data_IF_515667601120
#
_entry.id   IF_515667601120
#
_cell.length_a   1.000
_cell.length_b   1.000
_cell.length_c   1.000
_cell.angle_alpha   90.00
_cell.angle_beta   90.00
_cell.angle_gamma   90.00
#
_symmetry.space_group_name_H-M   'P 1'
#
loop_
_entity.id
_entity.type
_entity.pdbx_description
1 polymer ?
#
# COMPACT_ATOMS: atom_id res chain seq x y z
N UNK A 1 17.33 22.09 18.05
CA UNK A 1 18.46 21.89 19.61
C UNK A 1 19.25 20.76 18.82
N UNK A 2 20.38 21.31 19.02
CA UNK A 2 21.61 19.86 18.51
C UNK A 2 21.38 18.72 19.14
N UNK A 3 21.73 17.92 17.95
CA UNK A 3 21.67 16.21 18.29
C UNK A 3 22.61 16.10 19.50
N UNK A 4 23.85 16.67 19.57
CA UNK A 4 24.70 16.11 20.17
C UNK A 4 24.39 16.57 21.80
N UNK A 5 23.40 17.41 22.24
CA UNK A 5 23.36 17.72 23.49
C UNK A 5 22.44 16.93 24.32
N UNK A 6 21.31 16.54 23.17
CA UNK A 6 20.53 15.60 23.83
C UNK A 6 21.46 13.96 25.13
N UNK A 7 20.56 13.47 25.95
CA UNK A 7 21.16 12.53 26.65
C UNK A 7 21.40 11.35 25.40
N UNK A 8 22.30 10.20 26.02
CA UNK A 8 22.78 9.02 25.16
C UNK A 8 21.34 7.98 25.32
N UNK A 9 20.45 7.81 26.04
CA UNK A 9 19.76 7.37 26.23
C UNK A 9 18.39 7.76 25.31
N UNK A 10 18.47 8.78 25.63
CA UNK A 10 16.93 9.53 24.69
C UNK A 10 17.28 9.63 23.74
N UNK A 11 18.88 10.04 22.77
CA UNK A 11 19.16 9.70 21.62
C UNK A 11 18.53 8.12 21.00
N UNK A 12 19.09 7.15 21.86
CA UNK A 12 18.89 5.82 21.37
C UNK A 12 17.07 5.50 21.20
N UNK A 13 16.63 5.96 22.46
CA UNK A 13 14.99 5.77 22.85
C UNK A 13 14.67 6.79 21.02
N UNK A 14 15.23 7.72 21.26
CA UNK A 14 13.91 8.35 20.40
C UNK A 14 14.26 8.00 18.55
N UNK A 15 15.56 7.37 18.40
CA UNK A 15 15.87 6.35 17.14
C UNK A 15 14.82 5.20 16.79
N UNK A 16 14.87 4.89 18.54
CA UNK A 16 14.26 3.33 18.15
C UNK A 16 12.30 3.66 17.50
N UNK A 17 12.07 4.72 18.71
CA UNK A 17 10.73 4.72 18.69
C UNK A 17 10.01 5.35 17.81
N UNK A 18 11.08 6.33 16.87
CA UNK A 18 10.69 7.25 15.62
C UNK A 18 10.94 5.92 14.62
N UNK A 19 11.70 5.36 14.74
CA UNK A 19 11.78 4.23 13.61
C UNK A 19 10.49 3.57 13.34
N UNK A 20 10.24 2.48 15.32
CA UNK A 20 8.86 1.48 15.11
C UNK A 20 7.47 2.21 14.76
N UNK A 21 7.76 4.04 14.97
CA UNK A 21 6.16 4.55 14.68
C UNK A 21 6.32 5.18 13.20
N UNK A 22 7.24 5.00 12.42
CA UNK A 22 7.54 5.14 11.28
C UNK A 22 7.26 4.33 10.43
N UNK A 23 7.75 2.79 10.79
CA UNK A 23 7.13 1.50 10.29
C UNK A 23 5.73 1.30 10.26
N UNK A 24 5.56 1.29 11.56
CA UNK A 24 3.73 1.50 12.03
C UNK A 24 2.79 2.37 10.70
N UNK A 25 3.51 3.54 10.73
CA UNK A 25 2.52 4.39 9.99
C UNK A 25 2.69 4.06 9.05
N UNK A 26 3.62 3.63 7.97
CA UNK A 26 3.89 3.36 6.14
C UNK A 26 3.10 1.65 6.51
N UNK A 27 3.01 1.19 7.33
CA UNK A 27 1.87 0.03 7.34
C UNK A 27 0.85 0.25 7.48
N UNK A 28 0.50 0.89 8.22
CA UNK A 28 -1.20 1.16 8.36
C UNK A 28 -1.36 1.90 6.87
N UNK A 29 -0.89 3.38 6.56
CA UNK A 29 -1.35 3.63 5.82
C UNK A 29 -1.20 2.74 3.96
N UNK A 30 -0.21 1.84 3.98
CA UNK A 30 0.06 1.24 3.02
C UNK A 30 -0.96 -0.24 2.91
N UNK A 31 -1.36 -0.39 3.96
CA UNK A 31 -2.87 -0.97 4.52
C UNK A 31 -4.21 -0.58 3.92
N UNK A 32 -3.96 0.63 4.89
CA UNK A 32 -5.55 1.58 4.37
C UNK A 32 -5.46 1.87 2.99
N UNK A 33 -4.80 2.15 2.25
CA UNK A 33 -4.57 2.55 0.85
C UNK A 33 -4.96 0.98 -0.16
N UNK A 34 -4.22 0.03 0.44
CA UNK A 34 -4.61 -1.29 -0.24
C UNK A 34 -6.06 -1.49 -0.04
N UNK A 35 -6.70 -1.53 1.02
CA UNK A 35 -7.95 -1.92 1.22
C UNK A 35 -8.93 -1.22 0.47
N UNK A 36 -8.63 0.47 0.39
CA UNK A 36 -9.51 1.35 -0.34
C UNK A 36 -9.42 0.64 -2.11
N UNK A 37 -8.50 0.35 -2.57
CA UNK A 37 -8.54 0.31 -3.95
C UNK A 37 -9.06 -1.27 -4.07
N UNK A 38 -8.60 -1.91 -3.27
CA UNK A 38 -9.78 -3.88 -3.79
C UNK A 38 -11.01 -3.54 -3.43
N UNK A 39 -11.41 -2.61 -2.29
CA UNK A 39 -13.00 -2.53 -1.85
C UNK A 39 -13.76 -1.91 -3.09
N UNK A 40 -12.87 -0.79 -3.92
CA UNK A 40 -13.59 0.04 -5.09
C UNK A 40 -13.75 -1.22 -6.41
N UNK A 41 -12.14 -1.55 -6.75
CA UNK A 41 -12.14 -3.30 -7.29
C UNK A 41 -13.34 -3.97 -7.17
N UNK A 42 -13.41 -4.43 -6.03
CA UNK A 42 -14.81 -5.65 -5.48
C UNK A 42 -15.84 -5.16 -6.35
N UNK A 43 -16.32 -4.17 -6.43
CA UNK A 43 -17.91 -3.33 -6.42
C UNK A 43 -17.73 -3.35 -7.54
N UNK A 44 -16.82 -2.75 -8.29
CA UNK A 44 -16.85 -2.60 -9.65
C UNK A 44 -17.34 -4.05 -10.36
N UNK A 45 -16.24 -5.36 -10.15
CA UNK A 45 -16.61 -6.53 -10.37
C UNK A 45 -17.91 -7.33 -10.13
N UNK A 46 -18.25 -6.67 -8.81
CA UNK A 46 -19.72 -7.32 -8.30
C UNK A 46 -20.62 -6.96 -8.74
N UNK A 47 -20.30 -5.35 -9.70
CA UNK A 47 -21.60 -4.82 -10.43
C UNK A 47 -21.59 -5.29 -11.38
N UNK A 48 -20.75 -6.04 -12.35
CA UNK A 48 -20.85 -6.53 -13.60
C UNK A 48 -21.19 -7.76 -13.39
N UNK A 49 -20.87 -8.34 -12.59
CA UNK A 49 -20.83 -10.20 -12.49
C UNK A 49 -22.27 -10.23 -12.26
N UNK A 50 -22.92 -9.39 -11.21
CA UNK A 50 -24.39 -9.00 -11.15
C UNK A 50 -25.23 -9.31 -11.99
N UNK A 51 -24.64 -7.90 -13.18
CA UNK A 51 -25.21 -7.13 -14.55
C UNK A 51 -25.17 -8.64 -15.63
N UNK A 52 -24.20 -9.17 -15.52
CA UNK A 52 -24.13 -10.62 -16.39
C UNK A 52 -25.33 -11.98 -15.93
N UNK A 53 -25.31 -11.71 -14.83
CA UNK A 53 -25.98 -12.93 -14.27
C UNK A 53 -27.53 -12.49 -14.59
N UNK A 54 -28.34 -11.30 -14.34
CA UNK A 54 -29.13 -10.93 -14.69
C UNK A 54 -29.36 -10.72 -15.90
N UNK A 55 -28.70 -10.52 -17.08
CA UNK A 55 -28.58 -10.56 -18.07
C UNK A 55 -28.65 -12.03 -19.39
N UNK A 56 -28.17 -12.92 -18.76
CA UNK A 56 -28.16 -14.30 -18.61
C UNK A 56 -29.52 -14.69 -18.17
N UNK A 57 -30.00 -14.58 -17.22
CA UNK A 57 -31.39 -14.80 -16.78
C UNK A 57 -32.74 -14.29 -17.43
N UNK A 58 -32.11 -13.41 -18.24
CA UNK A 58 -33.21 -12.32 -19.13
C UNK A 58 -32.95 -13.26 -20.63
N UNK A 59 -31.68 -13.82 -20.84
CA UNK A 59 -31.62 -14.49 -22.64
C UNK A 59 -32.28 -15.77 -22.26
N UNK A 60 -32.23 -16.57 -21.35
CA UNK A 60 -33.13 -17.70 -20.72
C UNK A 60 -34.55 -17.70 -21.05
N UNK A 61 -34.60 -16.81 -20.48
CA UNK A 61 -36.61 -16.34 -20.41
C UNK A 61 -37.32 -15.99 -21.82
N UNK A 62 -36.56 -14.99 -22.30
CA UNK A 62 -36.69 -14.91 -23.44
C UNK A 62 -36.27 -15.86 -24.92
N UNK A 63 -35.37 -16.61 -24.18
CA UNK A 63 -35.39 -17.79 -25.56
C UNK A 63 -36.79 -18.90 -24.78
N UNK A 64 -36.85 -19.04 -23.62
CA UNK A 64 -38.64 -19.96 -23.28
C UNK A 64 -39.44 -19.47 -24.19
N UNK A 65 -39.80 -18.03 -24.11
CA UNK A 65 -40.94 -17.30 -23.85
C UNK A 65 -40.78 -17.39 -25.80
N UNK A 66 -39.94 -17.31 -26.59
CA UNK A 66 -39.77 -17.07 -28.23
C UNK A 66 -39.77 -18.65 -28.48
N UNK A 67 -39.53 -19.82 -27.75
CA UNK A 67 -40.08 -20.85 -28.15
C UNK A 67 -41.25 -21.24 -28.06
N UNK A 68 -41.74 -20.69 -27.28
CA UNK A 68 -43.17 -21.22 -26.61
C UNK A 68 -43.89 -20.62 -27.62
N UNK A 69 -44.15 -19.52 -28.04
CA UNK A 69 -44.83 -18.88 -28.82
C UNK A 69 -44.82 -19.13 -29.76
N UNK A 70 -43.46 -19.90 -30.66
CA UNK A 70 -43.40 -20.13 -31.61
C UNK A 70 -44.37 -21.79 -32.13
N UNK A 71 -44.35 -22.33 -30.55
CA UNK A 71 -44.99 -23.60 -30.40
C UNK A 71 -46.41 -23.38 -30.72
N UNK A 72 -46.94 -22.16 -30.19
CA UNK A 72 -48.07 -21.91 -29.91
C UNK A 72 -49.09 -21.54 -31.53
N UNK A 73 -48.17 -20.76 -32.12
CA UNK A 73 -48.37 -20.54 -33.22
C UNK A 73 -48.86 -21.62 -34.55
N UNK A 74 -47.53 -23.09 -34.15
CA UNK A 74 -47.79 -24.03 -34.71
C UNK A 74 -48.88 -25.11 -34.60
N UNK A 75 -49.25 -25.47 -33.36
CA UNK A 75 -49.90 -25.87 -32.63
C UNK A 75 -51.34 -26.02 -33.03
N UNK A 76 -52.08 -27.13 -32.71
CA UNK A 76 -53.42 -27.21 -33.58
C UNK A 76 -54.41 -27.48 -32.21
N UNK A 77 -53.43 -27.73 -31.34
CA UNK A 77 -54.57 -28.53 -30.11
C UNK A 77 -54.83 -26.87 -29.20
N UNK A 78 -56.20 -26.88 -28.92
CA UNK A 78 -56.47 -25.71 -28.17
C UNK A 78 -55.78 -25.63 -26.61
N UNK A 79 -55.86 -26.63 -26.24
CA UNK A 79 -55.78 -26.82 -24.84
C UNK A 79 -54.03 -26.39 -24.50
N UNK A 80 -53.65 -26.85 -25.28
CA UNK A 80 -51.89 -26.92 -25.27
C UNK A 80 -51.41 -25.25 -25.88
N UNK A 81 -52.37 -24.76 -26.86
CA UNK A 81 -52.31 -23.10 -27.07
C UNK A 81 -52.45 -22.09 -25.70
N UNK A 82 -52.89 -22.64 -25.15
CA UNK A 82 -53.96 -21.87 -23.92
C UNK A 82 -53.01 -21.63 -22.94
N UNK A 83 -52.38 -23.12 -22.45
CA UNK A 83 -51.23 -23.18 -21.73
C UNK A 83 -50.06 -22.24 -21.86
N UNK A 84 -49.44 -22.51 -23.30
CA UNK A 84 -48.58 -21.62 -23.74
C UNK A 84 -48.46 -20.37 -23.70
N UNK A 85 -49.98 -19.51 -24.03
CA UNK A 85 -50.26 -18.55 -24.65
C UNK A 85 -50.07 -17.91 -22.84
N UNK A 86 -51.05 -18.54 -21.97
CA UNK A 86 -50.52 -18.17 -20.34
C UNK A 86 -49.13 -18.27 -19.72
N UNK A 87 -48.21 -18.86 -20.35
CA UNK A 87 -46.57 -19.33 -19.83
C UNK A 87 -46.31 -18.46 -20.23
N UNK A 88 -46.04 -17.84 -21.67
CA UNK A 88 -45.69 -16.94 -22.38
C UNK A 88 -45.93 -15.37 -21.59
N UNK A 89 -47.53 -15.29 -20.86
CA UNK A 89 -47.66 -13.79 -20.60
C UNK A 89 -46.91 -13.95 -19.18
N UNK A 90 -46.92 -15.25 -18.45
CA UNK A 90 -45.70 -15.43 -17.05
C UNK A 90 -44.40 -14.93 -17.11
N UNK A 91 -43.79 -15.45 -18.30
CA UNK A 91 -42.35 -15.57 -18.67
C UNK A 91 -42.37 -13.74 -19.14
N UNK A 92 -43.04 -13.18 -19.88
CA UNK A 92 -43.05 -11.63 -19.96
C UNK A 92 -43.00 -10.95 -18.68
N UNK A 93 -43.48 -11.23 -17.98
CA UNK A 93 -44.30 -10.49 -16.53
C UNK A 93 -42.66 -10.65 -15.63
N UNK A 94 -42.33 -11.96 -15.89
CA UNK A 94 -40.86 -12.13 -15.80
C UNK A 94 -39.97 -11.39 -15.72
N UNK A 95 -39.86 -11.12 -16.82
CA UNK A 95 -38.61 -10.47 -17.82
C UNK A 95 -38.71 -8.80 -17.56
N UNK A 96 -39.81 -7.97 -17.54
CA UNK A 96 -40.01 -6.45 -16.95
C UNK A 96 -38.79 -6.24 -15.96
N UNK A 97 -39.34 -6.91 -14.58
CA UNK A 97 -38.12 -6.68 -13.26
C UNK A 97 -36.94 -6.56 -13.59
N UNK A 98 -36.51 -7.69 -14.22
CA UNK A 98 -35.11 -7.87 -15.16
C UNK A 98 -34.47 -6.85 -15.54
N UNK A 99 -35.06 -6.18 -16.80
CA UNK A 99 -34.77 -5.07 -17.85
C UNK A 99 -35.26 -3.74 -16.87
N UNK A 100 -36.06 -3.65 -16.14
CA UNK A 100 -35.55 -2.67 -14.75
C UNK A 100 -34.19 -2.47 -13.96
N UNK A 101 -33.91 -3.62 -13.38
CA UNK A 101 -33.14 -4.15 -12.93
C UNK A 101 -31.69 -3.56 -13.37
N UNK A 102 -31.57 -4.03 -14.74
CA UNK A 102 -30.41 -4.08 -15.64
C UNK A 102 -30.32 -2.50 -16.44
N UNK A 103 -31.75 -1.62 -16.26
CA UNK A 103 -31.40 -0.38 -17.08
C UNK A 103 -30.74 0.31 -15.93
N UNK A 104 -30.98 -0.18 -14.46
CA UNK A 104 -30.56 0.80 -13.52
C UNK A 104 -28.77 0.55 -12.97
N UNK A 105 -28.46 -0.08 -13.65
CA UNK A 105 -27.14 -0.84 -13.24
C UNK A 105 -26.26 -0.23 -14.65
N UNK A 106 -26.96 -0.13 -15.51
CA UNK A 106 -26.09 -0.38 -17.07
C UNK A 106 -26.07 0.94 -17.45
N UNK A 107 -25.20 1.69 -17.10
CA UNK A 107 -25.33 3.37 -17.86
C UNK A 107 -24.03 3.85 -18.61
N UNK A 108 -22.78 3.09 -18.92
CA UNK A 108 -21.89 3.58 -19.85
C UNK A 108 -22.80 3.76 -21.17
N UNK A 109 -22.21 3.66 -22.33
CA UNK A 109 -22.29 4.47 -23.77
C UNK A 109 -22.43 3.29 -24.47
N UNK A 110 -22.29 2.04 -24.12
CA UNK A 110 -21.90 0.61 -25.16
C UNK A 110 -23.24 0.38 -24.26
N UNK A 111 -23.64 -0.12 -22.91
CA UNK A 111 -24.47 -0.15 -22.46
C UNK A 111 -25.62 0.00 -22.75
N UNK A 112 -25.90 1.15 -22.65
CA UNK A 112 -27.22 2.13 -23.37
C UNK A 112 -27.22 1.73 -24.60
N UNK A 113 -26.54 1.49 -26.03
CA UNK A 113 -26.60 1.45 -27.49
C UNK A 113 -26.57 -0.37 -27.73
N UNK A 114 -26.48 -1.01 -26.43
CA UNK A 114 -26.63 -2.68 -26.75
C UNK A 114 -28.65 -2.71 -26.25
N UNK A 115 -28.64 -1.91 -24.95
CA UNK A 115 -30.04 -2.12 -24.42
C UNK A 115 -31.22 -1.59 -25.60
N UNK A 116 -30.46 -0.38 -26.41
CA UNK A 116 -31.41 0.32 -27.88
C UNK A 116 -31.44 -0.51 -28.50
N UNK A 117 -29.93 -1.29 -29.06
CA UNK A 117 -30.42 -2.47 -29.85
C UNK A 117 -31.52 -3.99 -29.54
N UNK A 118 -31.42 -4.13 -28.40
CA UNK A 118 -32.26 -5.13 -27.95
C UNK A 118 -33.66 -4.71 -27.80
N UNK A 119 -33.86 -3.37 -27.38
CA UNK A 119 -34.95 -2.97 -27.43
C UNK A 119 -35.76 -2.75 -29.22
N UNK A 120 -34.91 -2.26 -29.77
CA UNK A 120 -35.77 -2.22 -30.82
C UNK A 120 -35.69 -4.01 -31.58
N UNK A 121 -35.09 -4.53 -31.90
CA UNK A 121 -35.16 -6.29 -31.70
C UNK A 121 -36.17 -6.63 -31.62
N UNK A 122 -36.37 -6.46 -30.13
CA UNK A 122 -37.61 -7.01 -29.73
C UNK A 122 -38.77 -6.38 -30.26
N UNK A 123 -39.01 -5.38 -30.22
CA UNK A 123 -40.28 -4.19 -30.81
C UNK A 123 -40.35 -4.34 -32.25
N UNK A 124 -39.26 -4.85 -33.20
CA UNK A 124 -39.52 -5.70 -34.39
C UNK A 124 -40.07 -7.18 -34.52
N UNK A 125 -39.62 -8.24 -33.83
CA UNK A 125 -40.21 -9.40 -33.42
C UNK A 125 -41.74 -9.24 -33.34
N UNK A 126 -41.99 -8.59 -32.14
CA UNK A 126 -43.65 -8.47 -31.61
C UNK A 126 -44.31 -7.84 -33.15
N UNK A 127 -43.97 -6.72 -33.58
CA UNK A 127 -44.17 -6.15 -34.80
C UNK A 127 -45.23 -7.35 -35.91
N UNK A 128 -44.15 -8.40 -35.33
CA UNK A 128 -44.93 -10.06 -36.61
C UNK A 128 -46.12 -10.03 -35.86
N UNK A 129 -46.47 -10.03 -35.09
CA UNK A 129 -47.76 -10.92 -34.06
C UNK A 129 -49.05 -10.85 -35.30
N UNK A 130 -49.51 -9.44 -35.19
CA UNK A 130 -50.28 -9.53 -36.08
C UNK A 130 -50.62 -9.82 -37.36
N UNK A 131 -49.31 -9.93 -38.21
CA UNK A 131 -49.49 -10.80 -39.48
C UNK A 131 -49.72 -12.36 -39.23
N UNK A 132 -49.06 -12.94 -38.00
CA UNK A 132 -49.22 -14.29 -38.01
C UNK A 132 -50.56 -14.63 -37.71
N UNK A 133 -51.02 -13.69 -36.64
CA UNK A 133 -53.04 -13.91 -36.28
C UNK A 133 -53.92 -13.25 -37.51
N UNK A 134 -53.64 -12.72 -38.55
CA UNK A 134 -53.83 -12.67 -39.73
C UNK A 134 -54.09 -13.76 -40.51
N UNK A 135 -52.97 -14.41 -40.77
CA UNK A 135 -52.44 -16.05 -41.24
C UNK A 135 -53.16 -16.82 -40.52
N UNK A 136 -53.52 -16.85 -39.45
CA UNK A 136 -54.26 -18.00 -38.51
C UNK A 136 -55.93 -18.02 -38.80
N UNK A 137 -56.14 -16.50 -38.55
CA UNK A 137 -57.42 -16.40 -38.85
C UNK A 137 -58.00 -16.80 -40.30
N UNK A 138 -57.28 -16.65 -41.59
CA UNK A 138 -57.54 -16.99 -42.60
C UNK A 138 -57.33 -18.60 -43.13
N UNK A 139 -56.71 -18.76 -42.58
CA UNK A 139 -56.85 -20.60 -42.20
C UNK A 139 -55.99 -21.55 -43.17
N UNK A 140 -54.76 -20.43 -43.52
CA UNK A 140 -53.57 -20.36 -44.79
C UNK A 140 -52.49 -21.47 -43.52
N UNK A 141 -52.73 -22.46 -43.45
CA UNK A 141 -51.08 -22.93 -42.64
C UNK A 141 -50.05 -23.01 -43.45
N UNK A 142 -50.02 -23.43 -44.68
CA UNK A 142 -48.40 -23.11 -45.83
C UNK A 142 -48.22 -21.94 -45.58
N UNK A 143 -48.79 -20.48 -46.10
CA UNK A 143 -48.72 -19.46 -45.73
C UNK A 143 -48.27 -18.80 -44.65
N UNK A 144 -48.63 -19.17 -43.61
CA UNK A 144 -47.96 -18.95 -42.37
C UNK A 144 -46.88 -20.02 -41.93
N UNK A 145 -46.48 -21.38 -42.31
CA UNK A 145 -45.01 -21.68 -42.03
C UNK A 145 -44.46 -20.86 -42.00
N UNK A 146 -44.60 -20.74 -44.11
CA UNK A 146 -43.39 -19.86 -44.98
C UNK A 146 -42.79 -18.58 -43.92
N UNK A 147 -44.24 -17.72 -44.06
CA UNK A 147 -43.98 -16.88 -42.84
C UNK A 147 -43.12 -16.76 -41.24
N UNK A 148 -43.31 -17.94 -40.78
CA UNK A 148 -43.09 -18.10 -39.60
C UNK A 148 -41.42 -18.60 -39.90
N UNK A 149 -41.19 -19.53 -40.83
CA UNK A 149 -39.84 -19.66 -41.17
C UNK A 149 -38.98 -18.69 -41.44
N UNK A 150 -39.33 -18.07 -42.39
CA UNK A 150 -38.61 -16.61 -43.90
C UNK A 150 -38.46 -15.30 -43.12
N UNK A 151 -39.43 -15.02 -41.39
CA UNK A 151 -39.56 -13.79 -41.40
C UNK A 151 -39.57 -13.78 -39.65
N UNK A 152 -40.22 -14.33 -39.19
CA UNK A 152 -40.41 -14.78 -37.55
C UNK A 152 -39.27 -14.97 -36.89
N UNK A 153 -38.64 -16.64 -37.38
CA UNK A 153 -37.72 -17.12 -36.66
C UNK A 153 -36.25 -16.20 -37.50
N UNK A 154 -35.78 -15.61 -38.06
CA UNK A 154 -34.88 -14.95 -38.19
C UNK A 154 -35.19 -13.25 -36.97
N UNK A 155 -36.31 -12.91 -37.30
CA UNK A 155 -36.33 -11.79 -36.18
C UNK A 155 -36.06 -12.31 -34.65
N UNK A 156 -36.63 -13.48 -34.70
CA UNK A 156 -36.86 -14.18 -33.33
C UNK A 156 -34.77 -14.67 -32.62
N UNK A 157 -34.27 -15.28 -33.05
CA UNK A 157 -32.84 -15.34 -33.81
C UNK A 157 -32.21 -14.19 -33.19
N UNK A 158 -32.37 -12.97 -34.60
CA UNK A 158 -31.81 -11.49 -33.89
C UNK A 158 -31.83 -10.75 -32.76
N UNK A 159 -33.13 -10.92 -31.77
CA UNK A 159 -33.54 -10.67 -31.00
C UNK A 159 -32.55 -11.50 -29.80
N UNK A 160 -32.64 -12.61 -29.41
CA UNK A 160 -31.49 -13.35 -28.63
C UNK A 160 -30.03 -13.13 -29.19
N UNK A 161 -29.53 -12.83 -30.14
CA UNK A 161 -28.73 -12.50 -30.51
C UNK A 161 -27.95 -11.16 -30.12
N UNK A 162 -28.85 -10.22 -30.05
CA UNK A 162 -29.15 -8.80 -29.74
C UNK A 162 -28.79 -9.09 -27.69
N UNK A 163 -29.52 -9.97 -27.07
CA UNK A 163 -29.18 -10.16 -25.66
C UNK A 163 -28.16 -10.44 -25.31
N UNK A 164 -27.49 -11.63 -26.39
CA UNK A 164 -25.75 -12.00 -26.20
C UNK A 164 -25.04 -11.35 -26.27
N UNK A 165 -25.31 -9.96 -27.31
CA UNK A 165 -24.23 -8.97 -27.78
C UNK A 165 -24.57 -8.15 -26.25
N UNK A 166 -25.38 -7.79 -25.80
CA UNK A 166 -25.46 -7.39 -24.34
C UNK A 166 -25.05 -7.69 -23.38
N UNK A 167 -24.70 -9.06 -23.22
CA UNK A 167 -24.13 -10.25 -22.16
C UNK A 167 -22.74 -10.11 -22.58
N UNK A 168 -22.27 -9.73 -23.60
CA UNK A 168 -20.71 -9.78 -24.17
C UNK A 168 -19.79 -8.57 -24.00
N UNK A 169 -20.88 -7.69 -24.00
CA UNK A 169 -20.92 -6.14 -23.36
C UNK A 169 -20.19 -5.85 -21.93
N UNK A 170 -21.02 -6.69 -21.18
CA UNK A 170 -20.83 -6.73 -19.61
C UNK A 170 -19.62 -7.34 -19.57
N UNK A 171 -19.68 -8.45 -19.19
CA UNK A 171 -18.03 -9.69 -20.20
C UNK A 171 -16.97 -8.74 -20.27
N UNK A 172 -16.93 -8.03 -21.65
CA UNK A 172 -15.72 -6.75 -21.73
C UNK A 172 -15.47 -6.34 -20.49
N UNK A 173 -16.63 -5.57 -20.14
CA UNK A 173 -16.56 -4.87 -18.82
C UNK A 173 -16.34 -4.98 -17.71
N UNK A 174 -16.29 -6.73 -17.11
CA UNK A 174 -15.67 -6.88 -16.19
C UNK A 174 -14.96 -7.32 -16.36
N UNK A 175 -14.46 -7.77 -17.82
CA UNK A 175 -13.02 -8.38 -17.72
C UNK A 175 -11.73 -7.43 -17.87
N UNK A 176 -12.01 -5.98 -18.10
CA UNK A 176 -11.55 -4.59 -18.23
C UNK A 176 -11.39 -4.38 -16.52
N UNK A 177 -11.95 -4.23 -15.90
CA UNK A 177 -12.29 -3.91 -14.85
C UNK A 177 -11.79 -5.18 -13.46
N UNK A 178 -11.13 -6.09 -14.20
CA UNK A 178 -10.29 -7.42 -13.39
C UNK A 178 -9.20 -7.00 -13.62
N UNK A 179 -8.90 -6.60 -14.92
CA UNK A 179 -7.52 -6.44 -15.52
C UNK A 179 -6.86 -4.85 -14.80
N UNK A 180 -7.96 -4.10 -14.42
CA UNK A 180 -7.42 -2.77 -13.72
C UNK A 180 -7.06 -3.23 -12.50
N UNK A 181 -7.91 -3.90 -11.81
CA UNK A 181 -8.09 -4.82 -10.57
C UNK A 181 -5.94 -5.09 -10.16
N UNK A 182 -5.72 -6.40 -11.09
CA UNK A 182 -4.34 -6.35 -11.40
C UNK A 182 -3.30 -5.68 -11.52
N UNK A 183 -3.65 -4.40 -12.64
CA UNK A 183 -2.85 -3.00 -12.54
C UNK A 183 -2.43 -2.26 -10.96
N UNK A 184 -3.67 -2.62 -10.20
CA UNK A 184 -3.78 -1.51 -9.36
C UNK A 184 -2.86 -2.33 -8.07
N UNK A 185 -2.93 -4.09 -7.74
CA UNK A 185 -2.72 -4.82 -6.98
C UNK A 185 -1.25 -4.36 -7.07
N UNK A 186 -0.59 -4.14 -8.40
CA UNK A 186 0.73 -4.57 -8.60
C UNK A 186 1.26 -3.33 -8.42
N UNK A 187 0.80 -2.06 -8.38
CA UNK A 187 0.76 -0.82 -7.94
C UNK A 187 1.28 -0.66 -6.71
N UNK A 188 0.39 -1.16 -5.82
CA UNK A 188 0.27 -1.09 -4.03
C UNK A 188 1.41 -2.05 -4.19
N UNK A 189 1.91 -3.36 -4.07
CA UNK A 189 3.30 -4.29 -4.33
C UNK A 189 4.50 -2.72 -4.51
N UNK A 190 4.65 -2.29 -5.38
CA UNK A 190 5.60 -1.56 -5.51
C UNK A 190 5.68 -0.53 -4.71
N UNK A 191 4.57 0.63 -4.57
CA UNK A 191 4.12 1.33 -3.51
C UNK A 191 4.91 0.70 -1.96
N UNK A 192 4.62 0.00 -2.01
CA UNK A 192 4.85 -0.53 -0.51
C UNK A 192 6.29 -1.11 -0.56
N UNK A 193 7.05 -1.98 -1.43
CA UNK A 193 8.06 -2.08 -1.51
C UNK A 193 9.20 -0.77 -1.67
N UNK A 194 8.33 0.37 -2.36
CA UNK A 194 9.46 1.83 -2.16
C UNK A 194 9.64 2.35 -0.75
N UNK A 195 8.56 1.86 -0.03
CA UNK A 195 7.66 2.56 1.29
C UNK A 195 8.87 1.96 2.26
N UNK A 196 8.91 0.56 1.90
CA UNK A 196 9.74 -0.03 2.87
C UNK A 196 11.22 0.10 2.87
N UNK A 197 12.03 0.20 1.54
CA UNK A 197 12.91 1.16 1.23
C UNK A 197 13.41 1.88 1.74
N UNK A 198 12.82 2.69 1.99
CA UNK A 198 12.80 3.96 2.12
C UNK A 198 12.91 4.29 4.13
N UNK A 199 12.24 3.18 4.64
CA UNK A 199 12.39 3.23 6.06
C UNK A 199 13.66 2.54 6.32
N UNK A 200 14.09 1.55 5.11
CA UNK A 200 15.63 0.81 5.99
C UNK A 200 16.31 2.05 5.34
N UNK A 201 16.89 2.31 4.70
CA UNK A 201 17.60 3.55 3.86
C UNK A 201 17.59 4.87 5.15
N UNK A 202 16.43 5.32 5.75
CA UNK A 202 16.25 6.04 6.78
C UNK A 202 16.87 5.50 7.78
N UNK A 203 16.40 4.43 8.24
CA UNK A 203 17.26 4.00 9.72
C UNK A 203 18.29 3.33 9.59
N UNK A 204 19.19 2.85 8.57
CA UNK A 204 20.45 3.16 8.19
C UNK A 204 21.37 4.41 8.36
N UNK A 205 20.53 5.84 8.01
CA UNK A 205 21.23 7.19 8.31
C UNK A 205 21.04 7.40 9.37
N UNK A 206 20.12 7.14 10.13
CA UNK A 206 19.92 7.04 11.93
C UNK A 206 20.88 6.67 12.57
N UNK A 207 20.90 5.43 11.97
CA UNK A 207 22.00 4.50 13.06
C UNK A 207 23.67 4.80 12.70
N UNK A 208 23.97 4.65 11.40
CA UNK A 208 25.29 5.68 11.54
C UNK A 208 25.30 6.79 12.05
N UNK A 209 24.59 7.78 11.87
CA UNK A 209 24.66 9.49 12.45
C UNK A 209 24.87 8.81 14.08
N UNK A 210 24.15 8.07 14.53
CA UNK A 210 23.89 7.51 16.17
C UNK A 210 25.11 7.04 16.54
N UNK A 211 25.60 5.82 15.78
CA UNK A 211 26.72 5.39 15.80
C UNK A 211 27.78 6.26 15.95
N UNK A 212 28.46 7.16 15.13
CA UNK A 212 29.11 8.16 14.85
C UNK A 212 29.52 9.49 16.22
N UNK A 213 27.64 9.72 16.95
CA UNK A 213 27.92 10.54 17.89
C UNK A 213 28.45 10.10 19.03
N UNK A 214 28.35 8.75 19.23
CA UNK A 214 28.53 7.85 20.27
C UNK A 214 30.48 7.72 19.65
N UNK A 215 31.20 6.85 19.28
CA UNK A 215 31.88 6.48 19.13
C UNK A 215 32.98 7.02 19.28
N UNK A 216 32.72 8.23 18.41
CA UNK A 216 33.47 9.70 18.19
C UNK A 216 34.11 10.18 19.71
N UNK A 217 33.08 10.35 20.02
CA UNK A 217 33.41 10.91 21.32
C UNK A 217 34.42 10.14 23.06
N UNK A 218 33.88 8.75 22.10
CA UNK A 218 34.47 7.86 23.08
C UNK A 218 35.85 7.62 22.90
N UNK A 219 36.13 7.82 21.75
CA UNK A 219 37.51 7.01 21.27
C UNK A 219 38.31 8.36 21.54
N UNK A 220 38.25 9.35 21.45
CA UNK A 220 38.65 10.77 21.98
C UNK A 220 39.11 10.37 23.70
N UNK A 221 37.75 10.14 24.23
CA UNK A 221 37.89 10.01 25.74
C UNK A 221 38.97 8.99 25.83
N UNK A 222 39.12 7.47 24.86
CA UNK A 222 40.32 6.76 25.13
C UNK A 222 41.69 7.06 24.89
N UNK A 223 41.95 7.69 24.10
CA UNK A 223 42.89 8.39 23.42
C UNK A 223 43.70 9.23 24.71
N UNK A 224 42.63 10.34 25.16
CA UNK A 224 43.17 10.94 26.35
C UNK A 224 43.49 9.88 27.47
N UNK A 225 42.91 9.42 27.74
CA UNK A 225 43.02 7.82 29.00
C UNK A 225 44.73 7.47 28.61
N UNK A 226 44.92 7.28 27.52
CA UNK A 226 45.96 6.63 27.00
C UNK A 226 47.49 6.95 26.97
N UNK A 227 47.14 8.65 26.79
CA UNK A 227 48.25 9.66 26.90
C UNK A 227 48.44 10.01 28.46
N UNK A 228 47.44 10.11 29.34
CA UNK A 228 47.59 10.22 30.62
C UNK A 228 48.08 8.99 31.47
N UNK A 229 47.95 7.68 30.60
CA UNK A 229 48.52 6.77 31.57
C UNK A 229 50.22 6.37 31.01
N UNK A 230 50.58 6.97 30.12
CA UNK A 230 51.62 7.27 29.33
C UNK A 230 52.51 8.19 30.33
N UNK A 231 51.84 8.91 30.90
CA UNK A 231 52.55 10.07 31.23
C UNK A 231 52.45 11.06 30.05
N UNK A 232 52.13 11.70 29.11
CA UNK A 232 51.55 12.70 28.22
C UNK A 232 50.69 13.67 29.14
N UNK A 233 50.90 14.29 30.25
CA UNK A 233 49.58 15.13 30.50
C UNK A 233 49.76 16.81 29.75
N UNK A 234 50.54 16.99 28.49
CA UNK A 234 50.06 17.95 27.54
C UNK A 234 48.38 18.32 26.94
N UNK A 235 48.45 17.25 26.87
CA UNK A 235 46.84 16.81 25.95
C UNK A 235 45.57 17.59 26.48
N UNK A 236 45.00 18.63 26.04
CA UNK A 236 43.76 19.17 26.14
C UNK A 236 42.93 18.83 25.49
N UNK A 237 41.26 18.50 25.56
CA UNK A 237 40.18 18.46 25.05
C UNK A 237 39.26 19.06 25.05
N UNK A 238 38.88 20.49 24.54
CA UNK A 238 37.74 21.08 24.54
C UNK A 238 36.53 20.53 23.86
N UNK A 239 35.60 20.29 24.38
CA UNK A 239 34.26 19.42 24.56
C UNK A 239 33.32 19.92 24.82
N UNK A 240 32.48 20.98 24.04
CA UNK A 240 31.34 21.95 23.99
C UNK A 240 29.76 20.73 24.24
N UNK A 241 29.35 19.61 23.89
CA UNK A 241 28.76 18.61 24.04
C UNK A 241 28.34 18.73 25.85
N UNK A 242 26.86 18.87 26.01
CA UNK A 242 26.33 18.45 27.08
C UNK A 242 26.24 17.29 27.54
N UNK A 243 26.09 16.45 26.74
CA UNK A 243 25.63 15.21 27.34
C UNK A 243 26.58 14.43 28.04
N UNK A 244 26.27 12.96 28.47
CA UNK A 244 27.17 12.22 29.49
C UNK A 244 28.55 12.01 28.44
N UNK A 245 28.75 12.16 27.15
CA UNK A 245 30.05 11.51 26.90
C UNK A 245 30.98 13.10 27.08
N UNK A 246 29.96 14.39 26.95
CA UNK A 246 30.96 15.42 26.70
C UNK A 246 31.15 15.83 28.73
N UNK A 247 30.59 15.26 29.54
CA UNK A 247 31.04 15.33 30.73
C UNK A 247 32.04 14.31 31.21
N UNK A 248 31.84 13.24 30.54
CA UNK A 248 33.21 11.87 30.79
C UNK A 248 34.65 12.79 29.85
N UNK A 249 34.42 13.12 29.01
CA UNK A 249 35.90 13.91 28.56
C UNK A 249 36.44 15.49 29.53
N UNK A 250 35.60 15.93 29.86
CA UNK A 250 35.59 17.18 30.83
C UNK A 250 36.50 16.46 32.00
N UNK A 251 35.50 15.83 32.54
CA UNK A 251 36.06 14.75 34.07
C UNK A 251 37.34 14.28 33.81
N UNK A 252 37.64 13.80 32.74
CA UNK A 252 39.35 13.24 32.29
C UNK A 252 40.27 14.18 31.87
N UNK A 253 39.93 15.27 31.23
CA UNK A 253 40.56 16.69 30.75
C UNK A 253 40.82 17.88 32.41
N UNK A 254 39.57 17.16 33.61
CA UNK A 254 40.11 17.66 34.60
C UNK A 254 41.14 17.17 35.17
N UNK A 255 41.57 15.93 35.31
CA UNK A 255 41.97 14.94 36.25
C UNK A 255 43.03 15.01 35.07
N UNK A 256 43.70 15.26 33.91
CA UNK A 256 45.15 15.51 33.53
C UNK A 256 45.49 16.56 33.97
N UNK A 257 44.93 17.68 34.20
CA UNK A 257 44.99 19.17 34.57
C UNK A 257 45.68 19.11 35.96
N UNK A 258 44.95 18.07 36.54
CA UNK A 258 44.81 18.12 38.44
C UNK A 258 46.75 17.01 38.41
N UNK A 259 46.67 15.97 37.78
CA UNK A 259 47.96 15.31 37.38
C UNK A 259 49.16 16.52 37.20
N UNK A 260 48.87 16.93 36.10
CA UNK A 260 50.02 17.95 35.89
C UNK A 260 50.29 18.72 36.91
N UNK A 261 49.37 19.62 38.10
CA UNK A 261 49.81 20.35 38.85
C UNK A 261 50.15 19.60 39.78
N UNK A 262 50.16 18.67 40.30
CA UNK A 262 50.81 17.69 41.42
C UNK A 262 52.00 17.33 40.98
N UNK A 263 52.45 16.47 39.66
CA UNK A 263 53.95 16.52 38.93
C UNK A 263 54.54 17.85 39.16
N UNK A 264 53.85 19.09 38.63
CA UNK A 264 54.58 20.73 38.69
C UNK A 264 54.95 20.78 40.33
N UNK A 265 54.42 20.13 41.44
CA UNK A 265 54.84 20.59 42.82
C UNK A 265 55.56 19.76 43.15
N UNK A 266 55.31 18.72 42.69
CA UNK A 266 56.56 17.53 43.38
C UNK A 266 58.07 18.18 42.80
N UNK A 267 57.72 18.21 41.46
CA UNK A 267 59.20 19.06 40.99
C UNK A 267 59.68 19.84 41.88
N UNK A 268 59.12 21.29 41.87
CA UNK A 268 59.12 22.61 42.80
C UNK A 268 59.34 22.01 44.01
N UNK A 269 59.11 20.93 44.77
CA UNK A 269 59.59 20.43 46.67
C UNK A 269 60.75 19.84 46.09
N UNK A 270 61.01 19.00 44.96
CA UNK A 270 62.82 18.33 44.36
C UNK A 270 63.34 19.16 44.57
N UNK A 271 63.40 20.17 43.70
CA UNK A 271 64.10 21.36 43.37
C UNK A 271 64.58 21.93 44.66
N UNK A 272 63.94 22.37 45.99
CA UNK A 272 63.64 23.25 46.89
C UNK A 272 64.70 21.97 47.80
N UNK A 273 64.60 20.63 47.53
CA UNK A 273 65.28 19.99 48.53
C UNK A 273 66.65 19.69 48.26
N UNK A 274 66.79 19.84 46.97
CA UNK A 274 68.08 19.48 46.38
C UNK A 274 69.20 20.31 46.61
N UNK A 275 68.55 22.13 46.55
CA UNK A 275 68.90 23.27 46.97
C UNK A 275 69.47 23.18 48.54
N UNK A 276 68.81 22.92 49.42
CA UNK A 276 69.28 22.87 50.79
C UNK A 276 70.22 21.57 50.56
N UNK A 277 70.19 20.73 50.30
CA UNK A 277 71.35 19.90 50.48
C UNK A 277 72.31 20.20 49.78
N UNK A 278 72.45 20.87 48.73
CA UNK A 278 73.33 21.61 48.05
C UNK A 278 74.27 22.64 49.37
N UNK A 279 72.96 23.35 50.01
CA UNK A 279 73.60 24.21 51.54
C UNK A 279 74.23 23.16 52.28
N UNK A 280 73.58 22.34 52.44
CA UNK A 280 73.87 21.57 53.98
C UNK A 280 75.34 21.15 53.25
N UNK A 281 75.42 20.51 52.48
CA UNK A 281 76.70 20.13 51.68
C UNK A 281 77.98 21.02 52.02
N UNK A 282 77.92 22.34 51.58
CA UNK A 282 78.31 23.12 51.46
C UNK A 282 78.78 23.67 53.03
N UNK A 283 77.97 23.76 53.48
CA UNK A 283 78.00 23.85 54.96
C UNK A 283 78.92 22.94 56.35
N UNK A 284 78.50 21.76 55.72
CA UNK A 284 79.50 20.35 55.66
C UNK A 284 80.86 20.41 55.57
N UNK A 285 81.26 21.06 54.47
CA UNK A 285 82.28 21.26 53.98
C UNK A 285 83.01 22.42 54.87
N UNK A 286 82.70 23.77 54.67
CA UNK A 286 83.55 24.56 55.67
C UNK A 286 83.54 23.93 56.98
N UNK A 287 82.45 23.18 57.29
CA UNK A 287 82.81 22.80 59.15
C UNK A 287 83.71 22.07 59.19
N UNK A 288 83.87 20.54 58.16
CA UNK A 288 84.77 19.90 57.96
C UNK A 288 86.53 20.64 57.89
N UNK A 289 86.49 21.48 56.90
CA UNK A 289 87.66 22.47 56.65
C UNK A 289 87.96 23.28 57.99
N UNK A 290 87.17 24.09 58.84
CA UNK A 290 87.56 24.50 60.40
C UNK A 290 87.83 23.31 60.96
N UNK A 291 87.39 22.16 61.50
CA UNK A 291 87.60 20.86 62.40
C UNK A 291 89.44 20.57 61.81
N UNK A 292 89.94 20.64 60.45
CA UNK A 292 90.82 20.22 60.23
C UNK A 292 92.02 21.16 60.52
N UNK A 293 91.72 22.61 60.78
CA UNK A 293 92.59 23.95 61.53
C UNK A 293 92.66 23.76 63.07
N UNK A 294 92.12 22.45 63.63
CA UNK A 294 92.42 22.35 64.57
C UNK A 294 93.17 21.61 65.27
#
# INVERSE_FOLDING_TARGET
>A
MKFDNLRVAHKMWSVILGLLALMLVTAICTQWYGRQVTAETERSVEKYESAITTAVSWRGLAEVAVTMSMASFVTTDAALKADFDTRVAALTARITPVQEKIGKSSVSADDKAALAHVAATRADIRGQTDKLKELTDAGDAAAKQDYLAKVYRPKAVAYLEAIDKFVAVQERQRDAAVQAAHDSRASLVVIGAVAAIAVVVLGMLMAALLVRSITRPLDRAVSLAEAISAGDLTQNIHDDRKDELGVLTRALSGMSTRLRTVVSEVRVGVDSVSSASVEIANGNHDLSARTEQT
#
